data_IF_998724970632
#
_entry.id   IF_998724970632
#
_cell.length_a   1.000
_cell.length_b   1.000
_cell.length_c   1.000
_cell.angle_alpha   90.00
_cell.angle_beta   90.00
_cell.angle_gamma   90.00
#
_symmetry.space_group_name_H-M   'P 1'
#
loop_
_entity.id
_entity.type
_entity.pdbx_description
1 polymer ?
#
# COMPACT_ATOMS: atom_id res chain seq x y z
N UNK A 1 -10.90 -2.95 -4.34
CA UNK A 1 -9.40 -3.06 -4.41
C UNK A 1 -9.04 -1.34 -4.10
N UNK A 2 -8.13 -0.81 -3.71
CA UNK A 2 -7.47 1.19 -4.16
C UNK A 2 -5.80 0.67 -4.32
N UNK A 3 -5.79 1.43 -5.53
CA UNK A 3 -4.20 1.48 -5.87
C UNK A 3 -3.73 2.72 -5.61
N UNK A 4 -2.70 3.01 -4.74
CA UNK A 4 -2.33 4.40 -4.12
C UNK A 4 -0.75 4.32 -5.29
N UNK A 5 -0.69 5.16 -5.59
CA UNK A 5 0.43 5.66 -7.01
C UNK A 5 1.80 6.43 -6.13
N UNK A 6 3.25 5.91 -6.76
CA UNK A 6 4.16 6.41 -5.88
C UNK A 6 4.10 7.89 -6.40
N UNK A 7 5.35 7.91 -6.24
CA UNK A 7 5.59 9.99 -6.17
C UNK A 7 5.80 10.09 -7.57
N UNK A 8 4.70 11.18 -7.72
CA UNK A 8 4.54 11.75 -9.40
C UNK A 8 3.80 10.71 -10.03
N UNK A 9 3.04 9.37 -9.56
CA UNK A 9 1.67 9.17 -10.66
C UNK A 9 2.10 8.48 -11.84
N UNK A 10 3.62 7.54 -11.93
CA UNK A 10 4.05 7.24 -13.42
C UNK A 10 3.22 5.99 -13.71
N UNK A 11 2.82 5.49 -12.74
CA UNK A 11 1.79 4.23 -13.46
C UNK A 11 0.61 4.94 -14.00
N UNK A 12 0.37 6.11 -13.98
CA UNK A 12 -1.17 7.12 -15.23
C UNK A 12 -0.21 6.88 -16.77
N UNK A 13 0.84 7.09 -16.75
CA UNK A 13 1.73 7.50 -18.16
C UNK A 13 1.69 6.46 -18.97
N UNK A 14 1.37 7.17 -20.50
CA UNK A 14 1.08 6.51 -21.18
C UNK A 14 2.36 5.03 -21.16
N UNK A 15 1.71 4.04 -22.03
CA UNK A 15 2.53 2.72 -21.55
C UNK A 15 3.16 2.09 -20.26
N UNK A 16 2.71 2.33 -19.07
CA UNK A 16 2.79 1.99 -17.99
C UNK A 16 1.66 0.61 -17.70
N UNK A 17 2.26 -0.59 -17.29
CA UNK A 17 1.26 -1.19 -17.47
C UNK A 17 0.59 -1.63 -16.12
N UNK A 18 0.95 -0.98 -15.18
CA UNK A 18 0.67 -1.54 -13.86
C UNK A 18 -0.76 -1.81 -13.34
N UNK A 19 -1.60 -0.63 -13.59
CA UNK A 19 -2.54 -0.19 -13.77
C UNK A 19 -3.87 -1.12 -14.60
N UNK A 20 -3.26 -1.28 -15.80
CA UNK A 20 -3.81 -2.66 -16.56
C UNK A 20 -3.43 -4.41 -15.45
N UNK A 21 -2.38 -4.35 -14.87
CA UNK A 21 -2.02 -5.74 -14.45
C UNK A 21 -3.01 -5.93 -13.19
N UNK A 22 -3.06 -4.38 -12.26
CA UNK A 22 -4.16 -4.87 -11.16
C UNK A 22 -5.56 -4.85 -11.79
N UNK A 23 -6.15 -4.32 -12.88
CA UNK A 23 -7.16 -4.36 -13.31
C UNK A 23 -8.07 -5.75 -13.80
N UNK A 24 -6.74 -6.65 -14.51
CA UNK A 24 -6.63 -8.16 -14.78
C UNK A 24 -6.87 -8.68 -13.27
N UNK A 25 -6.01 -8.73 -12.20
CA UNK A 25 -6.14 -9.25 -10.35
C UNK A 25 -7.44 -9.07 -10.32
N UNK A 26 -8.19 -7.28 -10.12
CA UNK A 26 -9.74 -6.67 -9.79
C UNK A 26 -10.66 -7.96 -10.71
N UNK A 27 -10.40 -7.81 -12.24
CA UNK A 27 -11.56 -9.05 -12.88
C UNK A 27 -11.71 -10.40 -12.59
N UNK A 28 -10.24 -11.08 -12.34
CA UNK A 28 -10.24 -12.52 -11.95
C UNK A 28 -11.07 -12.93 -10.48
N UNK A 29 -10.82 -12.04 -9.98
CA UNK A 29 -11.47 -11.73 -8.47
C UNK A 29 -12.26 -11.24 -8.20
N UNK A 30 -13.23 -10.76 -9.00
CA UNK A 30 -14.35 -10.40 -8.71
C UNK A 30 -14.56 -9.05 -8.37
N UNK A 31 -13.20 -8.10 -7.99
CA UNK A 31 -13.24 -6.78 -8.01
C UNK A 31 -13.32 -5.61 -8.15
N UNK A 32 -13.65 -4.65 -7.64
CA UNK A 32 -13.91 -3.67 -8.27
C UNK A 32 -12.19 -2.70 -8.11
N UNK A 33 -11.37 -2.59 -9.10
CA UNK A 33 -10.30 -1.35 -9.06
C UNK A 33 -10.92 -0.09 -8.73
N UNK A 34 -10.48 1.24 -7.66
CA UNK A 34 -10.27 2.40 -8.21
C UNK A 34 -8.64 2.47 -7.78
N UNK A 35 -8.28 3.35 -8.56
CA UNK A 35 -6.56 4.08 -8.73
C UNK A 35 -6.87 5.88 -8.73
N UNK A 36 -7.21 6.40 -7.37
CA UNK A 36 -7.19 7.90 -7.08
C UNK A 36 -5.47 8.22 -7.57
N UNK A 37 -5.72 9.30 -8.02
CA UNK A 37 -4.10 10.40 -7.96
C UNK A 37 -4.45 11.41 -6.43
N UNK A 38 -3.56 11.41 -6.26
CA UNK A 38 -3.46 12.37 -4.75
C UNK A 38 -4.26 13.62 -4.88
N UNK A 39 -5.16 14.48 -4.29
CA UNK A 39 -5.05 15.88 -3.59
C UNK A 39 -4.15 16.58 -3.84
N UNK A 40 -2.87 16.22 -3.75
CA UNK A 40 -1.58 16.94 -3.69
C UNK A 40 -1.34 17.30 -4.56
N UNK A 41 -1.80 18.56 -5.80
CA UNK A 41 -0.86 18.97 -7.07
C UNK A 41 0.02 19.55 -6.93
N UNK A 42 0.54 19.80 -5.72
CA UNK A 42 1.66 20.70 -5.78
C UNK A 42 3.15 19.56 -5.80
N UNK A 43 3.01 18.76 -5.10
CA UNK A 43 3.98 17.79 -4.83
C UNK A 43 3.77 16.34 -5.70
N UNK A 44 2.51 16.21 -6.18
CA UNK A 44 2.20 14.95 -6.33
C UNK A 44 2.32 13.45 -6.02
N UNK A 45 2.65 13.87 -4.49
CA UNK A 45 2.64 12.92 -3.40
C UNK A 45 1.59 12.52 -2.38
N UNK A 46 1.39 11.55 -1.42
CA UNK A 46 0.50 11.07 -0.51
C UNK A 46 0.84 11.76 0.88
N UNK A 47 2.03 11.77 0.48
CA UNK A 47 2.18 11.94 2.29
C UNK A 47 2.58 13.64 2.58
N UNK A 48 3.06 14.46 1.62
CA UNK A 48 3.35 15.77 1.61
C UNK A 48 2.04 16.62 2.49
N UNK A 49 1.00 16.27 2.04
CA UNK A 49 -0.50 17.12 2.13
C UNK A 49 -1.12 16.42 3.82
N UNK A 50 -0.92 17.13 4.82
CA UNK A 50 -1.96 16.70 5.83
C UNK A 50 -3.54 15.90 5.49
N UNK A 51 -3.72 16.69 4.55
CA UNK A 51 -5.25 16.18 4.20
C UNK A 51 -5.47 14.77 3.25
N UNK A 52 -4.16 14.06 2.70
CA UNK A 52 -4.09 13.18 1.94
C UNK A 52 -4.92 11.94 2.77
N UNK A 53 -4.68 11.77 4.28
CA UNK A 53 -5.28 11.09 4.97
C UNK A 53 -7.18 10.88 4.91
N UNK A 54 -7.72 12.26 5.40
CA UNK A 54 -9.01 12.67 5.47
C UNK A 54 -9.23 12.21 4.13
N UNK A 55 -8.99 12.68 2.98
CA UNK A 55 -9.54 12.83 1.55
C UNK A 55 -9.56 11.17 1.38
N UNK A 56 -8.10 10.03 1.50
CA UNK A 56 -8.42 8.60 1.23
C UNK A 56 -9.77 8.20 1.65
N UNK A 57 -9.62 8.64 3.31
CA UNK A 57 -11.05 7.91 4.05
C UNK A 57 -12.31 8.58 3.45
N UNK A 58 -12.61 9.57 2.96
CA UNK A 58 -13.91 10.10 2.54
C UNK A 58 -14.08 9.54 1.10
N UNK A 59 -12.50 9.30 0.24
CA UNK A 59 -12.99 8.24 -1.34
C UNK A 59 -13.87 7.19 -0.80
N UNK A 60 -12.76 6.24 -0.03
CA UNK A 60 -12.99 4.66 1.27
C UNK A 60 -14.74 4.79 1.04
N UNK A 61 -14.94 5.53 1.85
CA UNK A 61 -16.25 6.01 2.26
C UNK A 61 -17.30 5.96 1.05
N UNK A 62 -17.08 7.35 -0.02
CA UNK A 62 -18.05 7.23 -0.84
C UNK A 62 -18.16 5.48 -1.70
N UNK A 63 -16.73 5.38 -2.16
CA UNK A 63 -16.94 4.09 -3.04
C UNK A 63 -18.10 3.04 -2.35
N UNK A 64 -18.15 2.77 -0.66
CA UNK A 64 -18.85 2.08 -0.49
C UNK A 64 -20.25 2.56 -0.56
N UNK A 65 -20.78 3.48 -0.60
CA UNK A 65 -21.85 4.27 -0.84
C UNK A 65 -22.71 4.42 -1.78
N UNK A 66 -21.36 4.19 -2.73
CA UNK A 66 -22.07 4.38 -4.03
C UNK A 66 -22.10 3.41 -4.76
N UNK A 67 -21.49 2.35 -4.75
CA UNK A 67 -21.10 1.25 -5.91
C UNK A 67 -21.63 -0.10 -4.56
N UNK A 68 -22.23 -1.20 -5.02
CA UNK A 68 -22.11 -2.26 -4.96
C UNK A 68 -21.31 -3.15 -4.68
N UNK A 69 -20.62 -2.71 -3.33
CA UNK A 69 -18.77 -3.32 -3.28
C UNK A 69 -19.10 -3.80 -1.76
N UNK A 70 -18.37 -5.16 -1.38
CA UNK A 70 -18.61 -5.64 -0.41
C UNK A 70 -17.50 -4.72 0.44
N UNK A 71 -18.04 -3.83 1.44
CA UNK A 71 -16.83 -2.86 2.51
C UNK A 71 -16.33 -3.64 3.46
N UNK A 72 -16.54 -5.16 3.96
CA UNK A 72 -16.21 -5.96 5.10
C UNK A 72 -14.52 -6.61 4.24
N UNK A 73 -14.18 -6.40 3.18
CA UNK A 73 -13.15 -7.09 2.74
C UNK A 73 -12.12 -6.01 1.89
N UNK A 74 -11.52 -4.61 2.23
CA UNK A 74 -10.68 -3.64 1.35
C UNK A 74 -9.67 -4.39 1.00
N UNK A 75 -8.60 -3.89 -0.46
CA UNK A 75 -7.76 -4.56 -0.43
C UNK A 75 -6.73 -3.35 -0.93
N UNK A 76 -6.16 -3.23 -0.43
CA UNK A 76 -4.86 -2.14 -0.46
C UNK A 76 -4.24 -2.57 -1.21
N UNK A 77 -3.38 -1.49 -2.13
CA UNK A 77 -2.29 -1.84 -2.82
C UNK A 77 -1.80 -0.11 -2.51
N UNK A 78 -0.04 -0.52 -2.40
CA UNK A 78 0.46 0.87 -2.57
C UNK A 78 2.00 0.43 -3.37
N UNK A 79 2.41 1.83 -3.94
CA UNK A 79 3.63 1.86 -4.65
C UNK A 79 4.49 2.84 -4.27
N UNK A 80 5.94 2.58 -3.47
CA UNK A 80 6.53 4.06 -3.01
C UNK A 80 5.47 4.63 -2.17
N UNK A 81 5.52 5.92 -2.63
CA UNK A 81 4.92 7.03 -2.09
C UNK A 81 3.49 6.62 -1.41
N UNK A 82 3.19 5.47 -2.24
CA UNK A 82 1.73 5.36 -1.81
C UNK A 82 1.48 3.93 -1.22
N UNK A 83 2.88 2.93 -0.84
CA UNK A 83 2.76 2.60 0.26
C UNK A 83 3.17 3.07 1.67
N UNK A 84 3.99 4.07 1.58
CA UNK A 84 4.13 4.65 2.80
C UNK A 84 2.37 5.57 3.29
N UNK A 85 1.65 6.21 2.57
CA UNK A 85 0.47 6.13 2.45
C UNK A 85 -0.46 5.46 3.38
N UNK A 86 0.02 4.11 3.24
CA UNK A 86 -0.97 2.99 3.70
C UNK A 86 -0.38 3.16 5.24
N UNK A 87 0.98 3.12 5.54
CA UNK A 87 1.57 2.12 6.51
C UNK A 87 1.42 3.75 7.99
N UNK A 88 1.92 4.72 7.03
CA UNK A 88 2.01 6.35 8.20
C UNK A 88 0.74 6.60 7.98
N UNK A 89 -0.47 6.72 6.69
CA UNK A 89 -1.50 8.05 7.59
C UNK A 89 -2.80 6.60 7.37
N UNK A 90 -3.49 5.71 6.73
CA UNK A 90 -4.76 4.94 6.52
C UNK A 90 -4.71 4.65 7.55
N UNK A 91 -3.43 3.20 7.56
CA UNK A 91 -3.74 2.66 9.02
C UNK A 91 -3.65 2.94 10.52
N UNK A 92 -2.53 3.78 10.56
CA UNK A 92 -2.22 4.72 11.62
C UNK A 92 -3.62 5.59 12.34
N UNK A 93 -4.33 6.34 11.46
CA UNK A 93 -5.18 7.01 11.37
C UNK A 93 -6.59 6.70 10.75
N UNK A 94 -6.95 5.72 9.97
CA UNK A 94 -8.45 5.28 9.43
C UNK A 94 -8.52 3.86 9.72
N UNK A 95 -7.62 3.28 10.51
CA UNK A 95 -7.67 1.99 10.67
C UNK A 95 -9.48 1.08 10.97
N UNK A 96 -10.33 1.85 11.52
CA UNK A 96 -11.77 1.90 11.39
C UNK A 96 -12.75 1.50 10.11
N UNK A 97 -11.72 1.62 9.15
CA UNK A 97 -12.45 1.67 7.53
C UNK A 97 -12.26 0.15 7.47
N UNK A 98 -11.15 -0.72 7.90
CA UNK A 98 -11.00 -1.76 7.44
C UNK A 98 -11.39 -2.99 8.71
N UNK A 99 -11.94 -4.00 8.69
CA UNK A 99 -12.77 -5.20 8.93
C UNK A 99 -12.14 -6.27 8.43
N UNK A 100 -11.58 -6.19 7.62
CA UNK A 100 -10.90 -7.85 6.37
C UNK A 100 -10.45 -7.04 5.21
N UNK A 101 -9.88 -7.97 4.74
CA UNK A 101 -9.08 -7.95 2.98
C UNK A 101 -7.68 -7.72 3.56
N UNK A 102 -6.61 -6.70 3.20
CA UNK A 102 -5.27 -6.57 3.12
C UNK A 102 -4.97 -5.71 2.39
N UNK A 103 -3.56 -5.48 2.81
CA UNK A 103 -2.46 -4.35 1.92
C UNK A 103 -0.81 -5.13 1.37
N UNK A 104 -0.91 -4.66 0.43
CA UNK A 104 0.29 -4.86 -0.63
C UNK A 104 1.35 -3.94 -0.40
N UNK A 105 2.46 -3.66 0.25
CA UNK A 105 3.08 -2.38 0.31
C UNK A 105 4.33 -2.43 -0.63
N UNK A 106 4.51 -1.74 -1.32
CA UNK A 106 5.53 -2.30 -2.96
C UNK A 106 6.74 -1.35 -2.80
N UNK A 107 8.27 -1.06 -3.02
CA UNK A 107 9.28 -0.69 -2.57
C UNK A 107 8.60 0.51 -1.80
N UNK A 108 8.39 -0.05 -0.41
CA UNK A 108 8.05 1.02 0.80
C UNK A 108 7.27 0.33 1.26
N UNK A 109 6.63 1.39 2.29
CA UNK A 109 5.55 1.27 3.03
C UNK A 109 6.16 0.83 4.57
N UNK A 110 6.81 2.47 5.10
CA UNK A 110 7.99 2.37 6.55
C UNK A 110 7.14 2.59 7.56
N UNK A 111 7.50 2.75 8.93
CA UNK A 111 6.54 3.29 9.98
C UNK A 111 7.57 4.12 10.84
N UNK A 112 7.15 5.56 10.33
CA UNK A 112 7.63 6.89 11.15
C UNK A 112 7.72 6.11 12.47
N UNK A 113 8.89 6.43 13.75
CA UNK A 113 8.55 6.61 15.08
C UNK A 113 7.56 7.52 15.52
N UNK A 114 7.42 8.73 14.80
CA UNK A 114 6.54 10.02 15.22
C UNK A 114 5.39 9.37 14.99
N UNK A 115 4.85 8.83 14.13
CA UNK A 115 3.83 7.98 13.69
C UNK A 115 2.37 7.74 14.97
N UNK A 116 1.73 8.34 15.58
CA UNK A 116 0.91 7.85 16.23
C UNK A 116 -0.53 7.72 16.18
N UNK A 117 -0.49 6.15 16.55
CA UNK A 117 -1.62 5.20 16.18
C UNK A 117 -3.22 6.39 16.94
N UNK A 118 -3.92 6.98 16.01
CA UNK A 118 -5.26 7.60 16.57
C UNK A 118 -6.48 7.05 17.00
N UNK A 119 -6.46 5.51 16.32
CA UNK A 119 -7.25 4.76 16.67
C UNK A 119 -6.76 3.58 16.97
N UNK A 120 -7.16 2.49 17.85
CA UNK A 120 -6.86 1.20 18.37
C UNK A 120 -6.61 0.26 17.33
N UNK A 121 -6.05 -0.68 16.54
CA UNK A 121 -6.13 -1.83 15.76
C UNK A 121 -7.25 -2.81 16.50
N UNK A 122 -8.45 -2.79 16.28
CA UNK A 122 -9.35 -3.68 16.37
C UNK A 122 -8.83 -4.86 15.86
N UNK A 123 -9.57 -6.15 16.96
CA UNK A 123 -9.44 -7.48 17.48
C UNK A 123 -9.11 -8.49 15.97
N UNK A 124 -10.23 -8.06 15.19
CA UNK A 124 -10.63 -8.58 13.71
C UNK A 124 -9.42 -8.10 13.20
N UNK A 125 -8.99 -6.90 12.89
CA UNK A 125 -7.80 -6.51 11.96
C UNK A 125 -6.54 -6.68 12.02
N UNK A 126 -6.34 -7.01 13.26
CA UNK A 126 -5.52 -7.79 14.57
C UNK A 126 -5.07 -9.56 13.41
N UNK A 127 -6.01 -9.83 14.08
CA UNK A 127 -6.09 -11.49 13.70
C UNK A 127 -6.44 -11.35 12.15
N UNK A 128 -7.30 -10.62 11.32
CA UNK A 128 -7.28 -10.85 9.56
C UNK A 128 -6.83 -10.48 8.85
N UNK A 129 -6.14 -9.59 8.85
CA UNK A 129 -5.78 -8.19 7.50
C UNK A 129 -4.52 -8.44 7.33
N UNK A 130 -4.61 -9.39 6.24
CA UNK A 130 -3.49 -9.23 5.61
C UNK A 130 -2.48 -8.34 5.05
N UNK A 131 -1.09 -8.01 5.77
CA UNK A 131 -0.17 -7.44 4.90
C UNK A 131 1.03 -7.71 4.24
N UNK A 132 1.51 -7.35 3.50
CA UNK A 132 2.91 -8.18 2.86
C UNK A 132 3.42 -6.66 2.36
N UNK A 133 4.75 -6.56 2.27
CA UNK A 133 6.04 -6.09 2.05
C UNK A 133 6.83 -6.27 1.02
N UNK A 134 6.64 -6.12 -0.29
CA UNK A 134 7.23 -6.37 -1.65
C UNK A 134 8.22 -5.50 -1.80
N UNK A 135 9.62 -6.06 -1.70
CA UNK A 135 10.70 -4.83 -1.59
C UNK A 135 12.00 -5.56 -2.81
N UNK A 136 12.67 -4.76 -3.87
CA UNK A 136 13.95 -5.27 -4.41
C UNK A 136 15.14 -5.43 -3.53
N UNK A 137 15.78 -6.70 -3.55
CA UNK A 137 17.11 -6.20 -2.51
C UNK A 137 17.90 -5.54 -2.58
N UNK A 138 17.85 -4.76 -4.34
CA UNK A 138 18.41 -3.74 -4.28
C UNK A 138 17.74 -2.64 -3.90
N UNK A 139 17.12 -2.14 -3.65
CA UNK A 139 16.16 -1.09 -3.17
C UNK A 139 16.57 -0.25 -1.93
N UNK A 140 18.40 -0.12 -1.87
CA UNK A 140 18.73 0.22 -0.84
C UNK A 140 19.50 2.34 -1.19
N UNK A 141 19.85 2.74 -0.31
CA UNK A 141 20.44 3.60 -0.87
C UNK A 141 21.93 3.25 -1.31
N UNK A 142 22.55 2.38 -1.30
CA UNK A 142 24.02 2.06 -1.24
C UNK A 142 24.25 1.57 -3.14
N UNK A 143 22.81 1.32 -3.36
CA UNK A 143 22.34 0.76 -4.92
C UNK A 143 21.54 1.49 -5.96
N UNK A 144 21.08 3.16 -5.47
CA UNK A 144 20.84 4.08 -5.66
C UNK A 144 19.55 3.89 -5.63
N UNK A 145 18.64 3.77 -4.49
CA UNK A 145 16.99 3.93 -4.63
C UNK A 145 16.40 4.81 -5.22
N UNK A 146 15.38 4.85 -5.53
CA UNK A 146 14.44 5.73 -6.39
C UNK A 146 15.02 7.12 -6.30
N UNK A 147 15.17 7.45 -5.09
CA UNK A 147 15.49 9.05 -4.68
C UNK A 147 17.15 9.45 -4.36
N UNK A 148 17.64 8.30 -4.47
CA UNK A 148 19.40 7.95 -3.91
C UNK A 148 19.83 7.89 -2.92
N UNK A 149 18.22 8.20 -1.46
CA UNK A 149 18.81 8.10 0.06
C UNK A 149 17.69 7.01 0.74
N UNK A 150 16.85 6.72 0.32
CA UNK A 150 15.93 6.07 1.17
C UNK A 150 16.09 4.65 0.98
N UNK A 151 16.26 3.67 2.15
CA UNK A 151 16.13 2.63 2.01
C UNK A 151 14.94 1.79 2.48
N UNK A 152 14.60 1.62 1.33
CA UNK A 152 13.12 0.70 1.12
C UNK A 152 13.24 -0.84 1.68
N UNK A 153 14.20 -1.12 1.39
CA UNK A 153 14.19 -2.73 2.12
C UNK A 153 14.70 -2.69 3.55
N UNK A 154 15.66 -1.87 4.21
CA UNK A 154 15.57 -1.24 5.63
C UNK A 154 14.18 -1.02 6.15
N UNK A 155 13.71 -0.03 5.67
CA UNK A 155 12.25 0.21 6.44
C UNK A 155 10.89 -0.80 6.03
N UNK A 156 11.04 -1.30 5.16
CA UNK A 156 10.06 -2.34 4.81
C UNK A 156 10.56 -3.60 5.93
N UNK A 157 11.33 -3.99 6.16
CA UNK A 157 11.80 -4.88 6.81
C UNK A 157 11.23 -4.54 8.75
N UNK A 158 11.43 -3.24 9.40
CA UNK A 158 11.44 -2.48 9.99
C UNK A 158 9.60 -2.18 10.59
N UNK A 159 9.42 -1.81 9.41
CA UNK A 159 7.72 -1.56 9.49
C UNK A 159 7.13 -3.36 9.36
N UNK A 160 7.36 -4.12 8.68
CA UNK A 160 6.89 -5.23 8.94
C UNK A 160 7.31 -5.82 10.26
N UNK A 161 8.16 -5.43 11.20
CA UNK A 161 8.04 -6.41 12.32
C UNK A 161 7.27 -5.12 13.65
N UNK A 162 7.75 -3.63 13.45
CA UNK A 162 6.54 -3.29 13.76
C UNK A 162 5.31 -3.24 13.80
N UNK A 163 4.36 -3.69 12.48
CA UNK A 163 2.92 -4.09 12.64
C UNK A 163 2.50 -5.42 13.32
N UNK A 164 3.90 -6.44 13.19
CA UNK A 164 3.85 -7.74 14.19
C UNK A 164 4.03 -7.23 15.48
N UNK A 165 4.70 -6.24 16.36
CA UNK A 165 4.68 -6.30 17.50
C UNK A 165 3.27 -4.68 18.03
N UNK A 166 2.59 -4.57 16.98
CA UNK A 166 1.64 -4.00 17.07
C UNK A 166 0.21 -5.25 17.55
N UNK A 167 0.74 -6.34 17.28
CA UNK A 167 -0.34 -8.01 17.13
C UNK A 167 -0.86 -8.02 15.52
N UNK A 168 -0.34 -7.38 14.42
CA UNK A 168 -0.78 -8.19 13.15
C UNK A 168 0.02 -9.68 12.69
N UNK A 169 -1.07 -10.35 12.79
CA UNK A 169 -0.87 -11.79 13.43
C UNK A 169 -0.19 -12.40 11.65
N UNK A 170 -0.92 -10.94 10.56
CA UNK A 170 -0.73 -11.73 9.09
C UNK A 170 0.03 -11.12 8.12
N UNK A 171 1.42 -10.60 8.55
CA UNK A 171 2.81 -10.09 7.90
C UNK A 171 3.20 -10.97 7.33
N UNK A 172 4.35 -10.21 6.07
CA UNK A 172 5.09 -11.10 5.49
C UNK A 172 5.80 -9.91 4.35
N UNK A 173 7.07 -10.75 4.67
CA UNK A 173 8.00 -9.79 3.68
C UNK A 173 8.66 -10.25 2.70
N UNK A 174 8.41 -10.13 1.22
CA UNK A 174 8.94 -10.75 0.27
C UNK A 174 10.10 -9.63 -0.42
N UNK A 175 11.64 -10.49 0.06
CA UNK A 175 12.89 -9.42 -0.81
C UNK A 175 12.53 -10.24 -2.36
N UNK A 176 12.95 -9.44 -3.03
CA UNK A 176 12.99 -10.00 -4.79
C UNK A 176 14.15 -9.81 -5.13
N UNK A 177 15.04 -10.86 -5.03
CA UNK A 177 16.62 -10.69 -5.38
C UNK A 177 16.93 -10.43 -6.84
N UNK A 178 18.15 -9.82 -6.98
CA UNK A 178 18.48 -8.27 -7.71
C UNK A 178 17.36 -7.22 -8.18
N UNK A 179 16.20 -7.50 -7.71
CA UNK A 179 15.40 -6.21 -8.14
C UNK A 179 15.24 -4.91 -7.56
N UNK A 180 15.13 -3.98 -8.42
CA UNK A 180 15.25 -2.60 -7.53
C UNK A 180 13.79 -2.02 -7.42
N UNK A 181 14.02 -0.27 -7.06
CA UNK A 181 12.99 0.02 -6.33
C UNK A 181 11.75 0.50 -7.92
N UNK A 182 12.69 0.47 -9.11
CA UNK A 182 11.59 0.71 -10.28
C UNK A 182 11.04 -1.04 -10.82
N UNK A 183 11.49 -1.89 -10.48
CA UNK A 183 11.52 -3.34 -11.27
C UNK A 183 10.98 -4.14 -10.55
N UNK A 184 10.64 -3.81 -9.08
CA UNK A 184 9.67 -4.32 -8.11
C UNK A 184 8.07 -4.28 -8.39
N UNK A 185 7.95 -3.38 -8.75
CA UNK A 185 6.62 -2.95 -9.21
C UNK A 185 5.92 -4.03 -10.11
N UNK A 186 6.39 -4.79 -11.20
CA UNK A 186 6.19 -5.37 -11.81
C UNK A 186 5.81 -6.77 -11.56
N UNK A 187 6.05 -7.08 -10.47
CA UNK A 187 6.13 -7.90 -9.34
C UNK A 187 4.16 -8.11 -8.55
N UNK A 188 4.01 -6.91 -8.67
CA UNK A 188 3.11 -6.10 -7.67
C UNK A 188 1.78 -7.46 -7.77
N UNK A 189 1.17 -7.56 -8.68
CA UNK A 189 0.23 -8.16 -9.10
C UNK A 189 -0.03 -9.66 -9.17
N UNK A 190 1.10 -10.15 -9.42
CA UNK A 190 0.97 -11.65 -9.40
C UNK A 190 1.30 -11.83 -7.62
N UNK A 191 1.88 -10.82 -6.70
CA UNK A 191 1.74 -10.95 -5.07
C UNK A 191 0.99 -10.93 -4.88
N UNK A 192 0.05 -9.79 -5.44
CA UNK A 192 -1.52 -9.64 -4.97
C UNK A 192 -2.26 -10.49 -5.45
N UNK A 193 -2.31 -11.33 -6.59
CA UNK A 193 -3.02 -12.40 -6.73
C UNK A 193 -2.79 -14.04 -5.61
N UNK A 194 -2.02 -14.17 -5.41
CA UNK A 194 -1.47 -15.08 -4.48
C UNK A 194 -2.10 -14.35 -2.92
N UNK A 195 -2.45 -13.42 -2.55
CA UNK A 195 -2.62 -13.01 -1.69
C UNK A 195 -4.31 -13.15 -1.56
N UNK A 196 -4.46 -13.07 -2.58
CA UNK A 196 -6.51 -13.21 -2.79
C UNK A 196 -6.52 -14.39 -2.61
N UNK A 197 -5.75 -15.59 -3.20
CA UNK A 197 -6.10 -17.21 -3.24
C UNK A 197 -6.08 -18.01 -1.62
N UNK A 198 -5.79 -17.02 -0.80
CA UNK A 198 -5.15 -17.51 0.44
C UNK A 198 -6.91 -17.53 1.46
#
# INVERSE_FOLDING_TARGET
>A
MIYLHGDGYGEFEPGATAIDDYAAVAGDHGLLLAAPITPDKATGTWWSAETSGQWLREFIEYLGRTLPVDTSRVWLVGYSGGAEAITNILLPHHSDLFAGGGALMIGGGSLDPEVEFTLPLSRQLRAGFLMTWLVGELDTPAKGGADGNFDALGESRAAEQAYRELGMSRTALKVLPGETHDSSIRHGAGVLRDMLGR
#
